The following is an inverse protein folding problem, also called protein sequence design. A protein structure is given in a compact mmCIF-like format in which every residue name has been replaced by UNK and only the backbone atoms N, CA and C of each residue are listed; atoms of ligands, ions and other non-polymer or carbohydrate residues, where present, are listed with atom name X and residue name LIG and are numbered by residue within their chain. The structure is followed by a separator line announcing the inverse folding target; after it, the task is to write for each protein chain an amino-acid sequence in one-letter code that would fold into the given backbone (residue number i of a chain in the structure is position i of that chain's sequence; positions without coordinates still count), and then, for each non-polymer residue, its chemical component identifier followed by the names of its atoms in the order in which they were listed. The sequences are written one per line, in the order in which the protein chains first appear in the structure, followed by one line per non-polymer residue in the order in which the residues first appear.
data_IF_302329250836
#
_entry.id   IF_302329250836
#
_cell.length_a   1.000
_cell.length_b   1.000
_cell.length_c   1.000
_cell.angle_alpha   90.00
_cell.angle_beta   90.00
_cell.angle_gamma   90.00
#
_symmetry.space_group_name_H-M   'P 1'
#
loop_
_entity.id
_entity.type
_entity.pdbx_description
1 polymer ?
#
# COMPACT_ATOMS: atom_id res chain seq x y z
N UNK A 1 44.86 -61.36 -64.93
CA UNK A 1 43.49 -61.69 -64.07
C UNK A 1 43.22 -60.09 -63.21
N UNK A 2 42.63 -59.26 -64.01
CA UNK A 2 41.82 -58.00 -63.32
C UNK A 2 40.41 -57.50 -63.04
N UNK A 3 40.71 -57.40 -61.87
CA UNK A 3 39.27 -57.15 -60.69
C UNK A 3 38.40 -55.97 -61.43
N UNK A 4 37.33 -56.37 -61.80
CA UNK A 4 36.59 -55.24 -62.29
C UNK A 4 35.65 -54.73 -60.90
N UNK A 5 35.86 -53.41 -60.54
CA UNK A 5 34.97 -52.87 -59.59
C UNK A 5 33.59 -52.19 -59.64
N UNK A 6 32.70 -51.79 -58.87
CA UNK A 6 31.48 -51.54 -59.52
C UNK A 6 31.69 -49.80 -58.65
N UNK A 7 31.10 -48.85 -59.57
CA UNK A 7 30.54 -47.90 -58.51
C UNK A 7 29.06 -48.10 -58.34
N UNK A 8 29.32 -47.54 -56.82
CA UNK A 8 28.05 -47.52 -56.14
C UNK A 8 27.58 -45.82 -56.28
N UNK A 9 26.55 -45.39 -56.70
CA UNK A 9 26.14 -44.35 -56.73
C UNK A 9 25.17 -43.83 -55.43
N UNK A 10 25.27 -43.14 -54.65
CA UNK A 10 24.44 -42.85 -53.81
C UNK A 10 23.62 -41.24 -54.15
N UNK A 11 22.20 -41.45 -54.22
CA UNK A 11 21.69 -40.26 -54.32
C UNK A 11 21.06 -39.39 -53.26
N UNK A 12 21.59 -38.91 -52.96
CA UNK A 12 21.60 -37.94 -50.99
C UNK A 12 19.82 -37.11 -52.30
N UNK A 13 19.09 -37.51 -51.40
CA UNK A 13 17.43 -36.82 -51.21
C UNK A 13 17.63 -35.75 -50.14
N UNK A 14 17.52 -34.56 -51.12
CA UNK A 14 17.33 -33.13 -50.17
C UNK A 14 15.88 -32.97 -49.79
N UNK A 15 16.43 -33.35 -48.31
CA UNK A 15 15.08 -33.35 -47.24
C UNK A 15 14.83 -31.62 -46.94
N UNK A 16 13.85 -31.16 -47.81
CA UNK A 16 13.71 -29.79 -46.89
C UNK A 16 13.14 -30.29 -45.68
N UNK A 17 13.66 -29.56 -44.46
CA UNK A 17 13.57 -28.87 -43.43
C UNK A 17 12.00 -27.42 -43.27
N UNK A 18 10.95 -28.34 -42.71
CA UNK A 18 10.15 -27.79 -42.97
C UNK A 18 10.52 -26.11 -41.88
N UNK A 19 11.03 -25.45 -42.13
CA UNK A 19 11.32 -24.19 -40.87
C UNK A 19 10.28 -24.32 -40.52
N UNK A 20 9.46 -24.36 -38.99
CA UNK A 20 8.59 -24.22 -38.15
C UNK A 20 8.47 -22.59 -38.07
N UNK A 21 7.68 -22.08 -38.93
CA UNK A 21 7.51 -20.44 -38.43
C UNK A 21 7.09 -20.02 -36.98
N UNK A 22 8.55 -19.42 -36.60
CA UNK A 22 7.82 -18.93 -35.68
C UNK A 22 6.79 -17.36 -35.42
N UNK A 23 6.07 -18.18 -34.89
CA UNK A 23 4.89 -16.77 -34.67
C UNK A 23 5.51 -15.89 -33.55
N UNK A 24 5.32 -14.64 -34.06
CA UNK A 24 6.43 -13.51 -33.24
C UNK A 24 5.16 -13.64 -31.71
N UNK A 25 5.96 -13.26 -31.02
CA UNK A 25 5.53 -13.16 -29.70
C UNK A 25 3.95 -12.19 -29.64
N UNK A 26 3.54 -12.49 -29.73
CA UNK A 26 2.78 -10.96 -29.39
C UNK A 26 2.32 -9.79 -28.68
N UNK A 27 3.33 -9.26 -28.36
CA UNK A 27 4.06 -8.55 -27.20
C UNK A 27 2.44 -7.76 -26.79
N UNK A 28 2.15 -8.59 -25.29
CA UNK A 28 1.73 -7.79 -24.21
C UNK A 28 1.35 -6.70 -23.94
N UNK A 29 0.68 -5.56 -23.94
CA UNK A 29 0.95 -4.51 -23.70
C UNK A 29 -0.28 -4.50 -22.55
N UNK A 30 0.27 -4.01 -21.29
CA UNK A 30 -0.36 -4.13 -20.22
C UNK A 30 -1.02 -2.15 -19.70
N UNK A 31 -2.06 -2.28 -19.79
CA UNK A 31 -2.84 -0.76 -19.41
C UNK A 31 -2.60 -0.44 -17.88
N UNK A 32 -2.39 0.39 -17.39
CA UNK A 32 -2.71 1.24 -15.97
C UNK A 32 -3.84 1.29 -15.70
N UNK A 33 -4.08 0.62 -14.43
CA UNK A 33 -4.92 0.81 -13.60
C UNK A 33 -5.77 2.15 -13.65
N UNK A 34 -7.47 2.00 -13.56
CA UNK A 34 -8.29 3.65 -13.66
C UNK A 34 -8.96 3.89 -12.55
N UNK A 35 -9.20 5.19 -12.34
CA UNK A 35 -9.96 5.71 -10.80
C UNK A 35 -9.58 5.34 -10.05
N UNK A 36 -7.92 5.46 -9.47
CA UNK A 36 -7.29 4.84 -8.67
C UNK A 36 -7.63 6.52 -7.76
N UNK A 37 -8.17 5.41 -6.61
CA UNK A 37 -8.29 6.62 -5.45
C UNK A 37 -8.00 6.58 -3.73
N UNK A 38 -7.74 7.33 -3.20
CA UNK A 38 -7.02 7.27 -1.67
C UNK A 38 -8.26 7.87 -1.28
N UNK A 39 -8.93 7.20 0.60
CA UNK A 39 -9.94 7.51 1.14
C UNK A 39 -9.55 7.41 2.62
N UNK A 40 -10.06 8.57 3.29
CA UNK A 40 -9.43 8.29 4.86
C UNK A 40 -10.67 7.43 5.60
N UNK A 41 -10.54 6.55 5.70
CA UNK A 41 -11.81 5.49 6.55
C UNK A 41 -11.62 5.55 7.98
N UNK A 42 -10.76 6.14 8.92
CA UNK A 42 -10.86 6.21 10.11
C UNK A 42 -8.82 7.26 10.52
N UNK A 43 -9.17 7.17 12.17
CA UNK A 43 -7.53 7.20 12.34
C UNK A 43 -6.58 6.29 11.92
N UNK A 44 -5.61 7.48 11.36
CA UNK A 44 -4.49 6.89 10.71
C UNK A 44 -4.83 5.77 9.77
N UNK A 45 -5.63 5.46 9.30
CA UNK A 45 -6.46 4.42 8.26
C UNK A 45 -6.68 5.43 6.92
N UNK A 46 -6.26 4.35 5.86
CA UNK A 46 -6.75 4.83 4.45
C UNK A 46 -7.60 3.79 3.66
N UNK A 47 -7.97 3.79 2.76
CA UNK A 47 -8.63 2.93 1.85
C UNK A 47 -7.90 3.44 0.32
N UNK A 48 -7.26 2.84 -0.06
CA UNK A 48 -6.69 2.41 -1.94
C UNK A 48 -7.51 1.62 -2.75
N UNK A 49 -8.37 2.58 -3.49
CA UNK A 49 -9.47 1.43 -4.52
C UNK A 49 -9.02 2.60 -5.88
N UNK A 50 -8.76 1.32 -6.55
CA UNK A 50 -9.05 1.29 -8.07
C UNK A 50 -9.78 0.33 -9.20
N UNK A 51 -10.32 0.58 -10.12
CA UNK A 51 -10.63 -0.62 -11.42
C UNK A 51 -9.61 -0.99 -12.05
N UNK A 52 -9.97 -2.24 -12.46
CA UNK A 52 -9.19 -2.69 -14.06
C UNK A 52 -9.47 -1.53 -14.88
N UNK A 53 -8.61 -1.25 -15.89
CA UNK A 53 -8.22 -0.78 -17.44
C UNK A 53 -9.36 -1.62 -18.17
N UNK A 54 -10.59 -1.00 -18.58
CA UNK A 54 -11.77 -1.46 -19.35
C UNK A 54 -11.10 -1.90 -20.59
N UNK A 55 -10.47 -1.02 -21.65
CA UNK A 55 -9.58 -1.45 -22.58
C UNK A 55 -8.54 -2.48 -22.76
N UNK A 56 -8.31 -3.57 -21.18
CA UNK A 56 -7.27 -4.30 -21.06
C UNK A 56 -7.56 -5.21 -21.73
N UNK A 57 -7.01 -5.61 -22.77
CA UNK A 57 -7.22 -7.47 -23.73
C UNK A 57 -8.20 -8.47 -22.15
N UNK A 58 -9.01 -8.79 -22.66
CA UNK A 58 -9.78 -9.84 -21.54
C UNK A 58 -9.07 -11.21 -21.67
N UNK A 59 -7.74 -11.64 -21.55
CA UNK A 59 -6.98 -12.77 -21.80
C UNK A 59 -7.65 -13.55 -20.56
N UNK A 60 -7.53 -14.66 -20.49
CA UNK A 60 -7.98 -15.74 -19.43
C UNK A 60 -6.49 -15.84 -18.55
N UNK A 61 -6.58 -14.93 -18.02
CA UNK A 61 -4.90 -14.44 -17.50
C UNK A 61 -5.03 -13.33 -16.38
N UNK A 62 -4.88 -14.01 -15.02
CA UNK A 62 -4.96 -13.53 -13.76
C UNK A 62 -4.24 -12.16 -14.04
N UNK A 63 -4.45 -11.21 -14.26
CA UNK A 63 -3.86 -9.57 -13.72
C UNK A 63 -4.03 -9.79 -12.40
N UNK A 64 -2.66 -8.94 -11.86
CA UNK A 64 -2.17 -8.40 -10.47
C UNK A 64 -1.93 -6.51 -10.00
N UNK A 65 -1.68 -6.26 -8.95
CA UNK A 65 -1.32 -4.84 -9.03
C UNK A 65 -0.41 -4.80 -8.65
N UNK A 66 0.92 -4.30 -8.35
CA UNK A 66 1.78 -3.62 -7.71
C UNK A 66 1.31 -2.19 -7.20
N UNK A 67 1.49 -1.97 -5.93
CA UNK A 67 1.02 -0.64 -4.99
C UNK A 67 2.58 -0.32 -4.69
N UNK A 68 2.85 0.59 -4.56
CA UNK A 68 3.51 1.58 -4.16
C UNK A 68 2.89 2.21 -3.03
N UNK A 69 3.50 2.83 -2.15
CA UNK A 69 3.53 3.90 -0.95
C UNK A 69 4.88 4.70 -1.59
N UNK A 70 4.56 5.71 -1.78
CA UNK A 70 5.86 7.07 -1.93
C UNK A 70 5.79 7.81 -0.64
N UNK A 71 5.27 8.06 -0.09
CA UNK A 71 4.86 9.24 1.08
C UNK A 71 4.05 8.60 2.32
N UNK A 72 4.20 8.63 3.75
CA UNK A 72 5.47 9.58 4.31
C UNK A 72 6.33 8.34 4.48
N UNK A 73 6.35 7.22 4.55
CA UNK A 73 6.67 6.15 4.22
C UNK A 73 6.90 5.24 3.43
N UNK A 74 7.96 4.99 2.25
CA UNK A 74 8.04 4.26 1.19
C UNK A 74 7.61 2.46 1.45
N UNK A 75 7.14 2.15 0.89
CA UNK A 75 6.51 0.76 1.00
C UNK A 75 6.34 -0.02 -0.19
N UNK A 76 5.93 -1.13 -0.54
CA UNK A 76 5.66 -1.90 -2.33
C UNK A 76 5.29 -3.17 -1.55
N UNK A 77 4.29 -3.77 -2.20
CA UNK A 77 4.01 -4.82 -2.36
C UNK A 77 2.65 -5.16 -3.56
N UNK A 78 2.33 -6.56 -3.42
CA UNK A 78 1.54 -7.12 -4.75
C UNK A 78 0.02 -7.57 -4.31
N UNK A 79 -1.03 -7.51 -4.88
CA UNK A 79 -2.27 -7.59 -4.82
C UNK A 79 -3.36 -8.03 -5.88
N UNK A 80 -3.83 -9.04 -5.56
CA UNK A 80 -4.84 -9.50 -6.68
C UNK A 80 -6.11 -9.27 -6.75
N UNK A 81 -6.58 -8.40 -5.99
CA UNK A 81 -7.64 -7.60 -5.73
C UNK A 81 -7.82 -5.92 -6.06
N UNK A 82 -8.45 -4.81 -6.34
CA UNK A 82 -8.88 -3.81 -6.99
C UNK A 82 -8.78 -2.92 -5.36
N UNK A 83 -8.72 -3.01 -4.35
CA UNK A 83 -8.58 -2.86 -3.01
C UNK A 83 -7.25 -2.96 -1.78
N UNK A 84 -7.20 -2.00 -1.02
CA UNK A 84 -6.09 -2.23 0.02
C UNK A 84 -6.11 -1.29 0.66
N UNK A 85 -6.33 -1.73 2.13
CA UNK A 85 -6.07 -0.91 3.21
C UNK A 85 -4.95 -0.95 4.01
N UNK A 86 -4.71 0.69 4.23
CA UNK A 86 -3.11 0.98 5.05
C UNK A 86 -3.38 1.42 6.15
N UNK A 87 -2.70 1.04 7.12
CA UNK A 87 -2.02 1.69 8.52
C UNK A 87 -1.34 2.77 8.12
N UNK A 88 -1.37 3.86 8.53
CA UNK A 88 -0.42 4.96 8.24
C UNK A 88 -0.74 6.57 8.75
N UNK A 89 0.63 6.93 9.28
CA UNK A 89 0.65 8.55 9.40
C UNK A 89 -0.12 9.68 8.56
N UNK A 90 -1.17 10.56 8.68
CA UNK A 90 -1.45 11.12 7.55
C UNK A 90 -1.51 12.84 8.03
N UNK A 91 -0.68 12.76 8.95
CA UNK A 91 -0.44 14.88 9.32
C UNK A 91 0.51 15.31 8.20
N UNK A 92 1.47 14.23 7.75
CA UNK A 92 2.23 14.42 6.73
C UNK A 92 1.69 14.24 5.48
N UNK A 93 0.86 14.16 4.97
CA UNK A 93 0.07 13.84 3.95
C UNK A 93 0.10 12.64 3.62
N UNK A 94 0.12 12.06 2.53
CA UNK A 94 0.06 10.32 2.29
C UNK A 94 0.46 9.99 0.53
N UNK A 95 1.12 9.55 -0.15
CA UNK A 95 1.15 9.49 -1.49
C UNK A 95 1.14 7.73 -1.87
N UNK A 96 0.37 7.05 -2.67
CA UNK A 96 0.80 6.18 -3.35
C UNK A 96 1.07 6.05 -4.95
N UNK A 97 1.19 4.97 -5.77
CA UNK A 97 0.96 4.68 -7.03
C UNK A 97 0.37 3.08 -7.06
N UNK A 98 -0.47 2.95 -7.83
CA UNK A 98 -0.49 1.54 -8.57
C UNK A 98 -0.42 1.13 -9.68
N UNK A 99 0.36 -0.31 -10.43
CA UNK A 99 0.09 -0.44 -11.62
C UNK A 99 -0.32 -2.02 -11.41
N UNK A 100 -0.72 -2.10 -12.95
CA UNK A 100 -1.18 -3.46 -13.50
C UNK A 100 0.66 -4.47 -13.66
N UNK A 101 0.08 -5.30 -13.11
CA UNK A 101 1.58 -6.33 -13.25
C UNK A 101 1.13 -7.68 -14.21
N UNK A 102 1.91 -8.46 -14.34
CA UNK A 102 1.52 -10.06 -14.71
C UNK A 102 2.72 -10.75 -14.88
N UNK A 103 3.21 -11.36 -14.22
CA UNK A 103 3.97 -12.24 -13.66
C UNK A 103 4.08 -13.88 -14.77
N UNK A 104 5.01 -13.63 -16.16
CA UNK A 104 5.45 -15.04 -16.63
C UNK A 104 6.15 -15.55 -15.95
N UNK A 105 6.27 -16.56 -16.72
CA UNK A 105 7.68 -18.02 -16.23
C UNK A 105 9.12 -16.92 -15.98
N UNK A 106 9.27 -16.58 -17.18
CA UNK A 106 10.54 -15.90 -17.95
C UNK A 106 10.82 -14.27 -17.67
N UNK A 107 9.51 -13.45 -16.79
CA UNK A 107 9.45 -12.67 -17.30
C UNK A 107 8.92 -11.56 -16.61
N UNK A 108 8.30 -10.22 -15.71
CA UNK A 108 7.61 -9.23 -15.01
C UNK A 108 7.25 -8.17 -16.49
N UNK A 109 5.71 -8.48 -16.90
CA UNK A 109 5.58 -6.65 -17.50
C UNK A 109 4.59 -5.98 -16.19
N UNK A 110 5.04 -5.01 -16.65
CA UNK A 110 4.12 -4.00 -15.58
C UNK A 110 3.64 -2.96 -16.76
N UNK A 111 2.82 -2.06 -16.19
CA UNK A 111 1.85 -1.06 -17.28
C UNK A 111 2.92 0.18 -16.53
N UNK A 112 2.12 1.24 -17.18
CA UNK A 112 3.11 2.53 -16.39
C UNK A 112 1.82 2.88 -14.63
N UNK A 113 2.61 3.27 -13.98
CA UNK A 113 2.18 3.81 -12.59
C UNK A 113 0.97 4.96 -13.16
N UNK A 114 -0.23 4.84 -12.35
CA UNK A 114 -1.40 5.70 -11.59
C UNK A 114 -0.84 6.35 -10.08
N UNK A 115 -1.30 7.84 -10.09
CA UNK A 115 -0.55 7.90 -8.52
C UNK A 115 -2.17 8.58 -7.90
N UNK A 116 -1.93 8.61 -6.81
CA UNK A 116 -2.97 9.46 -5.80
C UNK A 116 -2.33 10.47 -4.81
N UNK A 117 -2.99 11.41 -4.22
CA UNK A 117 -2.38 12.11 -3.40
C UNK A 117 -3.79 12.39 -2.03
N UNK A 118 -3.04 12.29 -0.89
CA UNK A 118 -3.61 13.37 0.29
C UNK A 118 -2.83 14.42 0.73
N UNK A 119 -3.20 15.66 0.36
CA UNK A 119 -2.25 16.61 0.64
C UNK A 119 -2.20 16.77 2.67
N UNK A 120 -0.90 16.99 3.02
CA UNK A 120 -1.20 17.53 4.57
C UNK A 120 -2.02 17.90 5.09
N UNK A 121 -2.87 18.11 6.21
CA UNK A 121 -3.98 18.70 6.73
C UNK A 121 -3.17 20.24 6.85
N UNK A 122 -4.15 21.22 6.54
CA UNK A 122 -4.05 22.47 6.76
C UNK A 122 -3.89 23.05 8.22
N UNK A 123 -2.65 23.89 7.97
CA UNK A 123 -2.15 24.33 9.29
C UNK A 123 -0.77 25.55 9.47
N UNK A 124 -0.93 26.42 10.07
CA UNK A 124 0.25 27.18 10.05
C UNK A 124 1.68 26.36 11.08
N UNK A 125 2.66 26.54 10.42
CA UNK A 125 3.60 25.57 11.16
C UNK A 125 3.96 26.33 12.68
N UNK A 126 4.11 24.97 13.49
CA UNK A 126 4.69 25.32 14.67
C UNK A 126 3.22 25.65 15.11
N UNK A 127 2.07 25.48 15.12
CA UNK A 127 0.62 25.39 15.77
C UNK A 127 0.34 23.48 16.09
N UNK A 128 1.09 22.84 15.53
CA UNK A 128 0.73 21.20 15.76
C UNK A 128 1.37 21.09 17.36
N UNK A 129 1.01 19.91 17.97
CA UNK A 129 1.30 19.65 19.12
C UNK A 129 3.40 18.82 18.84
N UNK A 130 3.53 18.78 19.78
CA UNK A 130 5.43 18.24 19.98
C UNK A 130 5.33 17.42 20.62
N UNK A 131 6.43 16.19 21.05
CA UNK A 131 7.04 15.28 21.76
C UNK A 131 5.59 14.55 22.64
N UNK A 132 4.59 13.84 21.73
CA UNK A 132 3.62 13.32 21.76
C UNK A 132 4.25 12.01 22.63
N UNK A 133 4.08 11.63 23.99
CA UNK A 133 4.29 10.64 24.18
C UNK A 133 3.36 9.04 24.93
N UNK A 134 2.99 8.67 24.90
CA UNK A 134 2.05 7.45 25.10
C UNK A 134 2.53 6.46 26.04
N UNK A 135 1.64 5.92 27.39
CA UNK A 135 2.52 4.71 27.97
C UNK A 135 0.98 3.78 28.06
N UNK A 136 0.79 2.40 28.24
CA UNK A 136 -0.02 1.61 28.14
C UNK A 136 0.20 1.05 29.53
N UNK A 137 -0.71 0.87 30.59
CA UNK A 137 -0.55 -0.27 31.74
C UNK A 137 -1.78 -1.06 31.81
N UNK A 138 -1.23 -2.30 32.40
CA UNK A 138 -2.18 -2.96 32.54
C UNK A 138 -2.30 -3.48 34.13
N UNK A 139 -3.34 -3.53 34.42
CA UNK A 139 -4.21 -3.92 35.84
C UNK A 139 -5.49 -5.15 35.84
N UNK A 140 -4.68 -6.04 36.62
CA UNK A 140 -6.01 -6.86 37.46
C UNK A 140 -7.41 -6.20 37.69
N UNK A 141 -8.60 -7.01 37.07
CA UNK A 141 -10.06 -6.28 37.34
C UNK A 141 -10.36 -7.43 38.32
N UNK A 142 -10.14 -6.01 40.06
CA UNK A 142 -10.46 -7.14 41.07
C UNK A 142 -12.13 -6.86 41.59
N UNK A 143 -13.03 -6.93 40.52
CA UNK A 143 -14.52 -6.83 40.88
C UNK A 143 -15.23 -8.03 40.19
N UNK A 144 -14.45 -8.66 39.13
CA UNK A 144 -15.51 -9.24 38.21
C UNK A 144 -14.94 -10.87 38.31
N UNK A 145 -16.15 -11.46 38.52
CA UNK A 145 -16.10 -13.17 39.08
C UNK A 145 -15.00 -13.79 38.16
N UNK A 146 -14.52 -13.02 36.79
CA UNK A 146 -13.57 -13.79 35.74
C UNK A 146 -12.68 -12.66 35.71
N UNK A 147 -11.86 -13.72 35.84
CA UNK A 147 -10.09 -12.35 35.71
C UNK A 147 -9.99 -11.94 34.69
N UNK A 148 -9.86 -10.71 34.85
CA UNK A 148 -9.78 -9.91 33.76
C UNK A 148 -9.01 -8.85 34.11
N UNK A 149 -8.22 -8.26 32.32
CA UNK A 149 -7.59 -6.98 32.64
C UNK A 149 -7.84 -5.97 32.08
N UNK A 150 -8.24 -4.57 32.70
CA UNK A 150 -8.03 -3.32 31.90
C UNK A 150 -6.68 -2.88 31.80
N UNK A 151 -6.86 -2.31 30.54
CA UNK A 151 -5.59 -1.27 29.97
C UNK A 151 -6.19 0.21 29.94
N UNK A 152 -4.93 0.43 31.18
CA UNK A 152 -4.98 2.01 30.74
C UNK A 152 -4.09 3.11 29.76
N UNK A 153 -4.19 3.60 29.16
CA UNK A 153 -3.30 4.79 28.39
C UNK A 153 -3.33 6.01 28.83
N UNK A 154 -2.11 6.53 28.97
CA UNK A 154 -1.89 8.34 29.42
C UNK A 154 -0.94 8.65 28.41
N UNK A 155 -1.06 9.32 27.79
CA UNK A 155 -0.57 10.58 26.71
C UNK A 155 -0.36 11.86 27.25
N UNK A 156 1.10 12.13 27.20
CA UNK A 156 1.72 13.63 27.27
C UNK A 156 1.81 13.92 25.69
N UNK A 157 2.32 15.17 26.19
CA UNK A 157 2.21 16.47 24.79
C UNK A 157 2.82 17.65 25.19
N UNK A 158 3.45 18.30 24.17
CA UNK A 158 3.91 19.94 24.69
C UNK A 158 2.97 20.46 23.72
N UNK A 159 2.32 21.90 24.05
CA UNK A 159 1.88 22.45 22.91
C UNK A 159 2.59 23.09 21.75
N UNK A 160 2.42 23.56 20.66
CA UNK A 160 2.98 24.21 19.69
C UNK A 160 3.65 25.15 19.55
N UNK A 161 4.67 25.58 19.09
CA UNK A 161 5.68 26.67 19.54
C UNK A 161 5.15 28.07 19.16
N UNK A 162 3.86 28.05 17.85
CA UNK A 162 3.48 28.99 17.78
C UNK A 162 1.88 28.99 17.86
N UNK A 163 1.44 28.37 18.35
CA UNK A 163 -0.20 28.27 19.22
C UNK A 163 -1.09 29.16 19.73
N UNK A 164 -1.99 29.61 19.07
CA UNK A 164 -2.78 30.86 19.90
C UNK A 164 -2.91 30.56 20.87
N UNK A 165 -2.72 31.16 22.04
CA UNK A 165 -2.76 31.21 23.46
C UNK A 165 -4.57 30.38 23.90
N UNK A 166 -5.22 30.50 22.60
CA UNK A 166 -6.87 30.31 23.00
C UNK A 166 -7.07 28.57 22.50
N UNK A 167 -5.58 28.24 21.72
CA UNK A 167 -6.24 26.97 21.46
C UNK A 167 -6.32 26.03 22.28
N UNK A 168 -7.34 25.22 21.44
CA UNK A 168 -7.54 23.69 22.70
C UNK A 168 -7.02 22.41 22.17
N UNK A 169 -6.58 21.61 22.51
CA UNK A 169 -6.22 20.50 21.94
C UNK A 169 -7.07 19.32 22.26
N UNK A 170 -7.12 18.28 21.30
CA UNK A 170 -8.21 17.23 21.41
C UNK A 170 -7.34 15.96 21.09
N UNK A 171 -7.42 14.76 22.04
CA UNK A 171 -7.04 13.49 21.86
C UNK A 171 -7.76 12.50 21.41
N UNK A 172 -7.71 11.89 20.35
CA UNK A 172 -8.21 10.49 19.78
C UNK A 172 -7.75 9.38 19.66
N UNK A 173 -7.95 8.21 20.12
CA UNK A 173 -6.81 7.42 19.80
C UNK A 173 -8.04 5.76 18.86
N UNK A 174 -7.11 4.73 18.80
CA UNK A 174 -7.61 3.88 17.85
C UNK A 174 -7.12 2.28 18.24
N UNK A 175 -7.88 1.53 18.59
CA UNK A 175 -7.32 -0.03 18.89
C UNK A 175 -8.50 -0.56 18.16
N UNK A 176 -7.94 -1.45 16.83
CA UNK A 176 -8.78 -2.17 16.12
C UNK A 176 -9.84 -1.53 15.58
N UNK A 177 -11.12 -1.83 15.50
CA UNK A 177 -12.22 -1.00 15.17
C UNK A 177 -13.00 -0.14 16.02
N UNK A 178 -12.40 0.44 17.27
CA UNK A 178 -12.79 1.06 18.36
C UNK A 178 -12.22 2.71 18.56
N UNK A 179 -12.60 3.48 17.74
CA UNK A 179 -12.31 4.95 18.17
C UNK A 179 -12.69 6.34 18.98
N UNK A 180 -12.08 6.62 20.26
CA UNK A 180 -12.27 6.74 21.28
C UNK A 180 -11.60 8.55 21.12
N UNK A 181 -12.72 9.01 21.82
CA UNK A 181 -11.83 10.25 22.19
C UNK A 181 -11.61 10.59 23.75
N UNK A 182 -10.41 11.40 23.98
CA UNK A 182 -10.19 11.35 25.48
C UNK A 182 -11.23 12.04 26.18
N UNK A 183 -11.79 11.37 27.52
CA UNK A 183 -12.52 12.30 28.85
C UNK A 183 -12.01 13.13 29.11
N UNK A 184 -10.86 12.75 30.03
CA UNK A 184 -10.16 13.55 31.19
C UNK A 184 -8.82 14.35 31.05
N UNK A 185 -8.66 15.64 30.81
CA UNK A 185 -7.48 15.74 30.43
C UNK A 185 -6.98 16.95 31.50
N UNK A 186 -5.62 16.73 31.45
CA UNK A 186 -4.88 17.85 32.49
C UNK A 186 -4.54 18.52 31.47
N UNK A 187 -4.37 19.82 32.22
CA UNK A 187 -4.24 21.35 31.71
C UNK A 187 -3.12 21.91 32.13
N UNK A 188 -2.52 23.00 30.77
CA UNK A 188 -1.70 23.69 31.69
C UNK A 188 -2.04 24.92 31.88
N UNK A 189 -1.43 26.04 32.22
CA UNK A 189 -1.49 27.07 33.28
C UNK A 189 -2.84 28.72 32.31
N UNK A 190 -2.79 28.11 30.78
CA UNK A 190 -3.47 28.81 30.03
C UNK A 190 -5.01 27.48 29.76
N UNK A 191 -5.09 26.44 30.51
CA UNK A 191 -6.60 25.66 30.30
C UNK A 191 -6.09 24.96 29.03
N UNK A 192 -5.13 24.84 28.72
CA UNK A 192 -5.10 23.96 27.08
C UNK A 192 -4.59 22.52 28.09
N UNK A 193 -5.59 21.76 26.43
CA UNK A 193 -5.27 20.31 27.44
C UNK A 193 -4.06 20.00 26.81
N UNK A 194 -2.88 19.15 27.69
CA UNK A 194 -1.33 18.84 27.95
C UNK A 194 -1.50 17.06 27.77
N UNK A 195 -2.31 16.58 28.83
CA UNK A 195 -2.18 15.19 28.95
C UNK A 195 -3.98 14.61 28.57
N UNK A 196 -3.65 13.36 27.95
CA UNK A 196 -4.38 12.52 28.06
C UNK A 196 -3.57 10.87 29.30
#
# INVERSE_FOLDING_TARGET
MIIVAPVLLILLGATKILQADLLPDEKISLLPPVNFTIKVTGLAQVLLHWKPNPDQEQRNVNLEYQVKINAPKEDDYETGITESKCVTILHKGFSASVRTILQNDHSLLASSWVSAELHAPPGSPGTSIVNLTCTTNTTEDNYSHLRSYQVSLHCTWLVGTDAPEDTQYFLYYRYGSWTEECQEYSKDTLGRNIAC
#
